data_IF_202264876525
#
_entry.id   IF_202264876525
#
_cell.length_a   1.000
_cell.length_b   1.000
_cell.length_c   1.000
_cell.angle_alpha   90.00
_cell.angle_beta   90.00
_cell.angle_gamma   90.00
#
_symmetry.space_group_name_H-M   'P 1'
#
loop_
_entity.id
_entity.type
_entity.pdbx_description
1 polymer ?
#
# COMPACT_ATOMS: atom_id res chain seq x y z
N UNK A 1 -16.28 -62.30 43.66
CA UNK A 1 -17.03 -63.22 43.96
C UNK A 1 -18.23 -62.10 44.55
N UNK A 2 -19.12 -61.38 43.03
CA UNK A 2 -20.21 -61.48 42.48
C UNK A 2 -21.18 -61.27 43.51
N UNK A 3 -22.12 -60.52 42.89
CA UNK A 3 -23.26 -60.47 42.99
C UNK A 3 -23.88 -58.63 43.35
N UNK A 4 -24.64 -58.45 42.21
CA UNK A 4 -25.96 -57.65 42.20
C UNK A 4 -26.96 -58.62 42.50
N UNK A 5 -27.90 -57.64 42.72
CA UNK A 5 -29.21 -57.29 41.31
C UNK A 5 -30.34 -56.24 42.65
N UNK A 6 -30.66 -55.70 41.64
CA UNK A 6 -32.37 -54.85 42.03
C UNK A 6 -33.21 -54.83 43.17
N UNK A 7 -34.17 -53.39 42.65
CA UNK A 7 -35.27 -53.89 42.84
C UNK A 7 -35.76 -53.08 43.95
N UNK A 8 -36.80 -52.30 44.45
CA UNK A 8 -38.51 -51.75 43.82
C UNK A 8 -39.00 -50.47 44.33
N UNK A 9 -39.74 -49.97 43.81
CA UNK A 9 -40.78 -49.23 43.92
C UNK A 9 -41.02 -48.24 45.04
N UNK A 10 -41.94 -46.57 44.54
CA UNK A 10 -42.96 -45.75 45.08
C UNK A 10 -42.80 -45.07 45.85
N UNK A 11 -43.11 -43.91 45.47
CA UNK A 11 -44.69 -43.07 46.07
C UNK A 11 -43.79 -41.45 45.47
N UNK A 12 -43.88 -40.72 44.52
CA UNK A 12 -45.02 -39.70 44.53
C UNK A 12 -45.57 -38.69 44.98
N UNK A 13 -45.02 -37.35 45.07
CA UNK A 13 -45.42 -35.97 45.27
C UNK A 13 -44.71 -35.13 44.00
N UNK A 14 -45.98 -34.70 43.28
CA UNK A 14 -45.69 -33.82 42.61
C UNK A 14 -45.47 -32.22 43.50
N UNK A 15 -44.61 -31.92 42.32
CA UNK A 15 -45.04 -29.92 42.41
C UNK A 15 -43.72 -29.99 40.95
N UNK A 16 -45.17 -29.18 40.54
CA UNK A 16 -44.82 -28.54 39.02
C UNK A 16 -44.11 -27.45 39.41
N UNK A 17 -42.96 -27.28 38.94
CA UNK A 17 -42.49 -25.81 38.74
C UNK A 17 -42.08 -25.43 37.18
N UNK A 18 -42.97 -25.09 35.94
CA UNK A 18 -42.73 -24.53 35.21
C UNK A 18 -41.51 -23.78 34.70
N UNK A 19 -40.42 -23.97 34.23
CA UNK A 19 -39.27 -23.78 33.94
C UNK A 19 -39.81 -23.61 32.37
N UNK A 20 -40.15 -22.27 31.83
CA UNK A 20 -40.22 -21.76 30.15
C UNK A 20 -38.30 -22.41 29.66
N UNK A 21 -38.57 -23.54 28.96
CA UNK A 21 -37.17 -24.06 28.12
C UNK A 21 -37.76 -23.32 26.61
N UNK A 22 -36.92 -22.27 26.54
CA UNK A 22 -36.42 -21.37 25.19
C UNK A 22 -35.90 -22.31 24.15
N UNK A 23 -36.58 -22.42 23.37
CA UNK A 23 -35.64 -22.96 21.77
C UNK A 23 -34.13 -22.30 22.03
N UNK A 24 -33.12 -23.10 21.65
CA UNK A 24 -31.82 -22.92 21.54
C UNK A 24 -31.55 -22.90 19.98
N UNK A 25 -32.69 -21.74 19.20
CA UNK A 25 -32.14 -21.34 17.74
C UNK A 25 -30.43 -21.62 17.46
N UNK A 26 -30.37 -22.71 16.57
CA UNK A 26 -28.73 -22.75 16.21
C UNK A 26 -28.68 -21.56 15.56
N UNK A 27 -27.41 -20.60 15.91
CA UNK A 27 -27.01 -19.64 15.09
C UNK A 27 -26.56 -20.33 14.14
N UNK A 28 -26.96 -20.08 13.00
CA UNK A 28 -26.10 -20.42 11.34
C UNK A 28 -25.15 -19.31 11.75
N UNK A 29 -24.15 -19.65 11.76
CA UNK A 29 -22.94 -18.33 11.69
C UNK A 29 -23.02 -18.22 9.92
N UNK A 30 -23.79 -17.26 9.71
CA UNK A 30 -23.68 -16.69 8.77
C UNK A 30 -22.26 -15.49 8.29
N UNK A 31 -21.21 -16.41 8.14
CA UNK A 31 -20.00 -15.40 7.67
C UNK A 31 -20.22 -14.98 6.29
N UNK A 32 -21.09 -13.98 5.87
CA UNK A 32 -21.55 -12.84 5.33
C UNK A 32 -19.75 -12.51 5.21
N UNK A 33 -19.60 -13.20 3.55
CA UNK A 33 -18.30 -12.40 2.76
C UNK A 33 -18.34 -11.02 2.91
N UNK A 34 -17.56 -9.80 3.41
CA UNK A 34 -17.88 -8.73 3.47
C UNK A 34 -17.77 -8.49 2.02
N UNK A 35 -18.85 -7.50 1.74
CA UNK A 35 -18.57 -6.69 -0.14
C UNK A 35 -17.61 -5.99 0.37
N UNK A 36 -16.76 -6.17 -0.53
CA UNK A 36 -15.59 -5.28 -1.53
C UNK A 36 -16.65 -3.85 -2.07
N UNK A 37 -16.26 -2.72 -1.06
CA UNK A 37 -17.05 -1.19 -1.83
C UNK A 37 -15.50 -0.89 -2.76
N UNK A 38 -15.96 -1.26 -3.89
CA UNK A 38 -14.58 -0.18 -5.10
C UNK A 38 -14.74 1.51 -4.81
N UNK A 39 -15.56 2.25 -3.96
CA UNK A 39 -15.37 3.37 -3.83
C UNK A 39 -15.14 3.72 -2.79
N UNK A 40 -14.85 2.69 -1.30
CA UNK A 40 -14.43 2.57 0.25
C UNK A 40 -12.42 2.91 -0.04
N UNK A 41 -12.21 4.10 -0.65
CA UNK A 41 -10.59 3.96 -0.47
C UNK A 41 -10.53 5.05 0.59
N UNK A 42 -10.43 4.69 1.47
CA UNK A 42 -10.35 5.76 2.90
C UNK A 42 -9.04 6.64 2.52
N UNK A 43 -9.03 7.87 2.62
CA UNK A 43 -8.12 8.69 2.27
C UNK A 43 -8.45 10.06 2.58
N UNK A 44 -7.83 10.91 3.70
CA UNK A 44 -8.34 12.15 4.10
C UNK A 44 -7.97 13.26 3.02
N UNK A 45 -9.35 13.59 2.53
CA UNK A 45 -8.73 15.21 1.52
C UNK A 45 -8.18 15.94 2.35
N UNK A 46 -6.84 16.58 2.30
CA UNK A 46 -6.08 17.47 2.84
C UNK A 46 -6.15 18.22 1.25
N UNK A 47 -6.49 19.50 1.36
CA UNK A 47 -6.11 20.25 -0.34
C UNK A 47 -4.99 20.17 -0.36
N UNK A 48 -5.29 20.08 -2.28
CA UNK A 48 -4.34 19.52 -3.10
C UNK A 48 -3.13 17.96 -3.29
N UNK A 49 -3.11 17.46 -1.99
CA UNK A 49 -2.27 16.57 -2.14
C UNK A 49 -3.05 14.94 -1.55
N UNK A 50 -3.38 14.16 -2.78
CA UNK A 50 -4.04 12.37 -2.51
C UNK A 50 -3.14 11.75 -2.52
N UNK A 51 -2.44 11.64 -1.19
CA UNK A 51 -1.14 10.08 -1.07
C UNK A 51 -1.80 9.28 0.23
N UNK A 52 -2.02 8.28 -0.89
CA UNK A 52 -2.55 6.92 0.47
C UNK A 52 -1.96 7.08 1.37
N UNK A 53 -2.80 6.39 2.43
CA UNK A 53 -1.91 6.85 3.54
C UNK A 53 -1.34 5.29 4.14
N UNK A 54 0.21 4.97 4.01
CA UNK A 54 0.41 3.87 4.36
C UNK A 54 -0.29 2.18 5.29
N UNK A 55 -1.28 2.90 6.30
CA UNK A 55 -1.99 1.73 7.02
C UNK A 55 -3.10 1.23 5.73
N UNK A 56 -3.53 2.25 4.90
CA UNK A 56 -4.18 2.05 3.86
C UNK A 56 -3.61 0.89 3.14
N UNK A 57 -2.53 1.42 2.55
CA UNK A 57 -1.91 0.54 1.42
C UNK A 57 -1.14 -0.76 1.86
N UNK A 58 -1.04 -0.63 3.18
CA UNK A 58 -0.49 -2.01 4.30
C UNK A 58 -1.69 -2.82 4.09
N UNK A 59 -3.26 -2.43 4.46
CA UNK A 59 -4.01 -2.70 3.89
C UNK A 59 -4.53 -3.54 3.11
N UNK A 60 -4.11 -2.89 1.44
CA UNK A 60 -4.93 -3.69 0.40
C UNK A 60 -3.65 -4.34 0.24
N UNK A 61 -2.14 -4.69 0.32
CA UNK A 61 -1.32 -5.34 0.14
C UNK A 61 -1.44 -7.06 0.88
N UNK A 62 -1.93 -6.77 2.30
CA UNK A 62 -2.20 -7.63 2.90
C UNK A 62 -3.40 -8.44 2.59
N UNK A 63 -4.73 -7.49 1.87
CA UNK A 63 -5.71 -8.84 0.56
C UNK A 63 -4.96 -9.07 -0.21
N UNK A 64 -3.92 -9.31 -0.95
CA UNK A 64 -3.27 -9.67 -1.58
C UNK A 64 -3.09 -11.35 -1.49
N UNK A 65 -2.77 -11.64 0.15
CA UNK A 65 -2.33 -12.61 0.73
C UNK A 65 -0.95 -12.62 0.83
N UNK A 66 -0.53 -13.98 0.94
CA UNK A 66 1.26 -14.10 1.54
C UNK A 66 1.78 -14.48 -0.02
N UNK A 67 1.24 -13.68 -1.05
CA UNK A 67 2.79 -14.19 -1.97
C UNK A 67 4.25 -14.21 -1.93
N UNK A 68 5.26 -14.48 -2.42
CA UNK A 68 6.33 -14.37 -2.38
C UNK A 68 7.04 -12.99 -2.99
N UNK A 69 7.01 -12.10 -1.30
CA UNK A 69 6.99 -10.56 -1.31
C UNK A 69 8.57 -10.67 -1.36
N UNK A 70 9.50 -11.64 -1.33
CA UNK A 70 11.09 -11.53 -1.75
C UNK A 70 11.30 -10.96 -3.17
N UNK A 71 10.37 -12.05 -3.70
CA UNK A 71 10.77 -11.56 -5.18
C UNK A 71 10.08 -10.79 -5.88
N UNK A 72 9.74 -9.50 -5.07
CA UNK A 72 9.43 -8.19 -5.47
C UNK A 72 10.42 -7.26 -4.95
N UNK A 73 11.22 -8.07 -4.09
CA UNK A 73 12.16 -6.41 -3.98
C UNK A 73 13.40 -6.60 -4.80
N UNK A 74 13.79 -4.95 -5.03
CA UNK A 74 14.46 -4.68 -6.64
C UNK A 74 15.80 -4.35 -5.91
N UNK A 75 16.62 -4.45 -6.47
CA UNK A 75 17.85 -3.34 -6.28
C UNK A 75 17.58 -1.84 -6.42
N UNK A 76 18.16 -1.05 -6.22
CA UNK A 76 17.40 0.00 -6.30
C UNK A 76 19.27 1.07 -6.30
N UNK A 77 19.30 0.90 -7.79
CA UNK A 77 20.49 1.78 -8.63
C UNK A 77 19.92 3.53 -8.91
N UNK A 78 20.54 4.18 -8.05
CA UNK A 78 19.99 5.41 -8.20
C UNK A 78 21.18 6.44 -8.68
N UNK A 79 20.88 7.41 -9.73
CA UNK A 79 21.78 8.09 -10.28
C UNK A 79 22.23 9.33 -9.76
N UNK A 80 23.43 9.62 -9.02
CA UNK A 80 23.90 11.09 -8.76
C UNK A 80 22.87 12.03 -9.64
N UNK A 81 22.62 13.08 -9.04
CA UNK A 81 21.61 14.01 -9.26
C UNK A 81 21.47 15.36 -8.63
N UNK A 82 21.36 16.66 -8.54
CA UNK A 82 21.31 17.87 -7.93
C UNK A 82 19.69 18.23 -8.51
N UNK A 83 18.72 17.47 -9.89
CA UNK A 83 17.43 17.62 -9.92
C UNK A 83 16.47 17.37 -8.71
N UNK A 84 16.16 18.24 -8.03
CA UNK A 84 15.21 17.93 -7.37
C UNK A 84 14.10 17.80 -7.54
N UNK A 85 13.63 17.56 -9.60
CA UNK A 85 12.63 16.95 -9.32
C UNK A 85 12.51 15.59 -9.51
N UNK A 86 13.58 15.09 -9.93
CA UNK A 86 13.86 13.77 -10.29
C UNK A 86 14.25 13.16 -8.47
N UNK A 87 15.08 14.06 -7.47
CA UNK A 87 15.31 13.67 -6.72
C UNK A 87 13.75 13.48 -6.20
N UNK A 88 13.12 14.18 -6.21
CA UNK A 88 11.72 13.49 -5.39
C UNK A 88 10.55 12.26 -5.82
N UNK A 89 11.00 12.26 -7.50
CA UNK A 89 10.71 10.91 -7.90
C UNK A 89 11.30 9.92 -7.20
N UNK A 90 12.51 9.92 -7.17
CA UNK A 90 13.10 8.70 -6.62
C UNK A 90 13.17 8.83 -5.25
N UNK A 91 12.87 9.95 -4.18
CA UNK A 91 12.18 9.68 -3.10
C UNK A 91 11.01 8.78 -3.03
N UNK A 92 10.24 9.65 -3.98
CA UNK A 92 8.93 8.49 -3.58
C UNK A 92 9.21 6.89 -3.85
N UNK A 93 9.83 6.84 -4.90
CA UNK A 93 10.20 5.13 -5.23
C UNK A 93 10.92 4.54 -4.22
N UNK A 94 11.90 5.38 -3.48
CA UNK A 94 13.00 4.32 -2.34
C UNK A 94 11.61 4.21 -1.59
N UNK A 95 10.45 4.98 -0.67
CA UNK A 95 10.26 4.54 0.10
C UNK A 95 8.98 3.67 -0.13
N UNK A 96 8.57 3.43 -1.30
CA UNK A 96 7.60 2.28 -1.50
C UNK A 96 8.27 0.77 -1.90
N UNK A 97 9.78 0.64 -1.68
CA UNK A 97 10.31 -0.39 -1.72
C UNK A 97 10.35 -0.41 -0.31
N UNK A 98 10.57 0.55 0.38
CA UNK A 98 10.43 0.07 2.23
C UNK A 98 9.22 -0.52 1.91
N UNK A 99 8.13 -0.52 2.03
CA UNK A 99 7.09 -1.23 2.03
C UNK A 99 6.89 -2.86 1.49
N UNK A 100 7.47 -2.97 0.46
CA UNK A 100 7.99 -4.05 -0.39
C UNK A 100 8.75 -5.13 0.61
N UNK A 101 10.21 -4.13 1.24
CA UNK A 101 10.99 -4.82 2.10
C UNK A 101 10.02 -5.42 3.36
N UNK A 102 9.49 -4.26 3.98
CA UNK A 102 8.64 -4.57 4.95
C UNK A 102 7.59 -5.69 4.67
N UNK A 103 6.77 -6.21 3.90
CA UNK A 103 6.09 -6.99 3.61
C UNK A 103 6.92 -8.61 3.29
N UNK A 104 8.03 -8.34 2.67
CA UNK A 104 8.76 -9.28 3.24
C UNK A 104 9.64 -9.55 3.89
N UNK A 105 9.46 -9.23 5.17
CA UNK A 105 10.20 -9.27 6.49
C UNK A 105 11.30 -9.37 6.14
N UNK A 106 12.09 -8.46 4.90
CA UNK A 106 14.05 -8.59 5.00
C UNK A 106 14.60 -6.95 5.91
N UNK A 107 14.93 -7.66 6.51
CA UNK A 107 16.09 -6.99 7.69
C UNK A 107 17.25 -5.78 7.00
N UNK A 108 17.86 -6.65 6.47
CA UNK A 108 18.79 -6.01 5.41
C UNK A 108 17.99 -4.82 4.69
N UNK A 109 17.31 -5.73 3.46
CA UNK A 109 16.84 -4.89 2.80
C UNK A 109 16.36 -3.60 3.52
N UNK A 110 15.68 -3.62 4.75
CA UNK A 110 14.83 -2.56 4.95
C UNK A 110 15.93 -1.38 5.31
N UNK A 111 17.14 -1.86 6.13
CA UNK A 111 17.93 -0.95 6.29
C UNK A 111 18.79 -0.29 5.01
N UNK A 112 19.04 -1.20 3.98
CA UNK A 112 19.52 -0.51 2.92
C UNK A 112 19.11 0.32 2.41
N UNK A 113 17.34 0.33 2.08
CA UNK A 113 16.18 1.48 1.84
C UNK A 113 16.63 2.57 2.83
N UNK A 114 16.63 2.22 4.03
CA UNK A 114 16.32 3.52 5.18
C UNK A 114 18.18 4.38 5.04
N UNK A 115 19.00 3.38 4.43
CA UNK A 115 20.62 4.45 4.33
C UNK A 115 20.16 5.31 2.85
N UNK A 116 19.34 4.45 1.78
CA UNK A 116 19.02 5.59 0.71
C UNK A 116 17.99 6.99 0.97
N UNK A 117 17.22 6.66 1.52
CA UNK A 117 15.73 6.80 2.15
C UNK A 117 16.49 8.33 2.88
N UNK A 118 17.93 8.30 4.05
CA UNK A 118 18.60 9.07 4.32
C UNK A 118 19.61 10.16 3.83
N UNK A 119 19.31 9.64 2.53
CA UNK A 119 20.70 9.90 1.39
C UNK A 119 19.77 10.93 0.89
N UNK A 120 18.50 10.92 0.01
CA UNK A 120 17.32 11.29 -0.64
C UNK A 120 16.71 12.65 0.38
N UNK A 121 16.58 12.56 1.46
CA UNK A 121 15.87 13.46 2.31
C UNK A 121 17.08 13.99 2.77
N UNK A 122 18.03 14.06 2.57
CA UNK A 122 19.50 14.76 2.96
C UNK A 122 19.43 15.72 1.36
N UNK A 123 19.51 15.37 0.13
CA UNK A 123 19.94 15.91 -0.76
C UNK A 123 18.38 16.79 -1.18
N UNK A 124 17.55 16.42 -0.33
CA UNK A 124 15.97 17.31 -0.67
C UNK A 124 16.34 18.56 0.54
N UNK A 125 17.05 18.08 1.39
CA UNK A 125 16.69 19.14 2.70
C UNK A 125 15.97 18.69 3.66
N UNK A 126 15.54 17.67 3.51
CA UNK A 126 14.04 17.17 4.51
C UNK A 126 15.20 16.24 5.67
N UNK A 127 16.13 16.07 5.70
CA UNK A 127 16.66 14.91 7.00
C UNK A 127 16.46 15.29 8.19
N UNK A 128 16.50 16.60 8.72
CA UNK A 128 15.72 16.74 9.87
C UNK A 128 14.83 16.37 10.12
N UNK A 129 13.58 16.20 9.26
CA UNK A 129 12.69 15.57 9.51
C UNK A 129 12.45 14.10 9.51
N UNK A 130 13.32 13.45 8.71
CA UNK A 130 13.09 12.09 8.67
C UNK A 130 14.14 11.78 8.97
N UNK A 131 15.61 12.08 9.74
CA UNK A 131 16.20 11.30 10.46
C UNK A 131 16.04 10.43 11.50
N UNK A 132 14.86 11.36 12.06
CA UNK A 132 13.98 10.28 13.64
C UNK A 132 13.24 8.94 13.36
N UNK A 133 12.26 9.30 12.08
CA UNK A 133 11.76 8.27 11.45
C UNK A 133 12.20 7.23 11.25
N UNK A 134 13.71 7.67 10.38
CA UNK A 134 14.17 6.49 9.69
C UNK A 134 15.43 5.35 10.69
N UNK A 135 15.33 6.48 12.29
CA UNK A 135 16.23 5.55 13.26
C UNK A 135 15.46 4.71 13.63
N UNK A 136 14.04 5.56 13.66
CA UNK A 136 12.98 4.44 14.70
C UNK A 136 12.41 3.02 13.77
N UNK A 137 12.38 3.18 12.53
CA UNK A 137 12.46 2.38 11.41
C UNK A 137 13.19 0.81 11.47
N UNK A 138 14.33 1.49 11.69
CA UNK A 138 15.95 0.41 11.53
C UNK A 138 15.85 -0.18 12.98
N UNK A 139 15.74 0.63 14.09
CA UNK A 139 15.27 0.44 15.50
C UNK A 139 14.46 -0.72 15.73
N UNK A 140 13.41 -0.99 14.93
CA UNK A 140 12.28 -1.35 15.06
C UNK A 140 12.57 -3.21 14.42
N UNK A 141 13.43 -2.69 13.12
CA UNK A 141 13.58 -3.72 12.32
C UNK A 141 14.47 -4.43 12.80
N UNK A 142 15.73 -4.27 13.75
CA UNK A 142 16.71 -5.14 14.44
C UNK A 142 15.96 -5.52 15.44
N UNK A 143 14.69 -5.58 15.43
CA UNK A 143 14.00 -6.46 16.89
C UNK A 143 12.80 -7.11 16.10
N UNK A 144 12.59 -6.88 14.37
CA UNK A 144 11.56 -7.85 13.70
C UNK A 144 10.14 -7.25 14.36
N UNK A 145 10.51 -5.94 14.48
CA UNK A 145 8.88 -5.11 15.37
C UNK A 145 8.52 -4.56 14.11
N UNK A 146 7.82 -5.35 13.10
CA UNK A 146 6.99 -4.91 12.12
C UNK A 146 5.89 -4.30 12.32
N UNK A 147 5.24 -4.44 13.09
CA UNK A 147 4.22 -3.57 13.58
C UNK A 147 4.35 -2.02 13.98
N UNK A 148 5.41 -1.96 14.28
CA UNK A 148 5.58 -0.46 15.28
C UNK A 148 6.64 0.17 13.36
N UNK A 149 7.14 -0.52 12.31
CA UNK A 149 7.63 -0.15 11.17
C UNK A 149 6.51 0.69 10.72
N UNK A 150 5.32 -0.27 10.30
CA UNK A 150 3.86 -0.11 9.79
C UNK A 150 3.01 1.32 10.01
N UNK A 151 3.06 1.23 11.58
CA UNK A 151 3.26 2.97 12.66
C UNK A 151 3.67 4.03 12.30
N UNK A 152 4.96 3.69 12.26
CA UNK A 152 6.30 4.61 11.67
C UNK A 152 5.88 5.23 10.30
N UNK A 153 5.86 4.53 9.39
CA UNK A 153 5.24 4.83 8.19
C UNK A 153 4.41 5.63 7.89
N UNK A 154 3.29 5.46 8.68
CA UNK A 154 2.10 6.35 8.88
C UNK A 154 2.84 7.88 9.56
N UNK A 155 3.27 8.13 10.20
CA UNK A 155 4.07 9.37 11.01
C UNK A 155 4.88 9.67 9.81
N UNK A 156 5.85 9.05 9.71
CA UNK A 156 6.97 9.76 8.25
C UNK A 156 5.98 10.45 7.34
N UNK A 157 4.98 9.67 6.60
CA UNK A 157 4.09 10.32 5.29
C UNK A 157 3.67 11.67 5.33
N UNK A 158 2.97 11.46 6.81
CA UNK A 158 2.77 13.01 7.77
C UNK A 158 4.17 13.92 7.46
N UNK A 159 5.00 13.56 8.26
CA UNK A 159 5.99 14.91 8.27
C UNK A 159 6.79 14.97 7.49
N UNK A 160 7.16 14.40 6.14
CA UNK A 160 7.23 14.84 4.91
C UNK A 160 6.44 15.46 4.35
N UNK A 161 4.94 15.20 4.28
CA UNK A 161 3.89 15.86 3.57
C UNK A 161 4.18 17.49 4.63
N UNK A 162 4.03 17.38 5.40
CA UNK A 162 4.04 18.78 6.59
C UNK A 162 5.21 19.30 6.10
N UNK A 163 6.58 18.91 6.11
CA UNK A 163 7.91 19.46 5.92
C UNK A 163 7.43 19.89 4.31
N UNK A 164 7.35 19.41 3.18
CA UNK A 164 6.73 19.74 2.11
C UNK A 164 6.59 21.03 2.17
N UNK A 165 5.25 21.01 2.24
CA UNK A 165 4.57 21.87 2.30
C UNK A 165 5.15 23.15 2.74
N UNK A 166 5.42 23.05 4.18
CA UNK A 166 6.23 24.40 4.73
C UNK A 166 7.25 24.86 3.95
N UNK A 167 7.87 23.96 3.23
CA UNK A 167 9.31 24.45 2.21
C UNK A 167 8.43 25.13 0.71
N UNK A 168 7.41 25.19 0.77
CA UNK A 168 6.45 25.74 -0.35
C UNK A 168 6.84 24.90 -1.88
N UNK A 169 7.46 23.61 -1.15
CA UNK A 169 7.11 22.24 -2.67
C UNK A 169 6.72 21.41 -2.71
N UNK A 170 5.33 22.24 -2.97
CA UNK A 170 4.28 21.27 -3.19
C UNK A 170 3.97 20.44 -4.45
N UNK A 171 4.94 21.50 -5.73
CA UNK A 171 4.94 20.36 -6.97
C UNK A 171 5.96 19.17 -7.06
N UNK A 172 7.10 19.14 -6.13
CA UNK A 172 7.75 18.35 -5.59
C UNK A 172 7.25 17.01 -4.96
N UNK A 173 6.31 17.44 -3.59
CA UNK A 173 5.26 16.49 -3.02
C UNK A 173 4.71 15.88 -3.66
N UNK A 174 3.94 16.17 -4.91
CA UNK A 174 3.22 15.58 -5.79
C UNK A 174 4.23 14.46 -6.78
N UNK A 175 5.39 14.88 -6.85
CA UNK A 175 6.49 14.18 -7.42
C UNK A 175 7.13 12.67 -6.30
N UNK A 176 7.14 12.80 -5.36
CA UNK A 176 7.25 12.03 -4.00
C UNK A 176 6.41 11.29 -4.18
N UNK A 177 4.78 11.35 -4.35
CA UNK A 177 3.66 11.04 -4.31
C UNK A 177 3.30 10.17 -5.56
N UNK A 178 3.84 10.12 -6.63
CA UNK A 178 3.65 10.02 -8.41
C UNK A 178 5.09 9.10 -8.32
N UNK A 179 6.25 9.26 -7.66
CA UNK A 179 7.22 7.66 -7.88
C UNK A 179 6.95 6.90 -6.76
N UNK A 180 6.12 6.82 -5.68
CA UNK A 180 5.50 5.83 -4.67
C UNK A 180 4.46 5.37 -5.47
N UNK A 181 3.61 6.00 -6.19
CA UNK A 181 2.68 5.24 -6.61
C UNK A 181 2.71 4.55 -8.02
N UNK A 182 3.50 4.51 -8.43
CA UNK A 182 4.07 3.91 -9.56
C UNK A 182 5.28 2.93 -9.49
N UNK A 183 5.71 2.67 -7.99
CA UNK A 183 6.12 1.57 -7.79
C UNK A 183 5.39 0.17 -6.79
N UNK A 184 4.14 0.75 -6.39
CA UNK A 184 3.61 0.49 -5.53
C UNK A 184 2.50 -0.56 -6.74
N UNK A 185 2.43 0.11 -7.39
CA UNK A 185 1.06 -0.48 -8.39
C UNK A 185 2.05 -1.22 -9.66
N UNK A 186 3.41 -1.14 -9.53
CA UNK A 186 4.22 -2.17 -10.52
C UNK A 186 4.52 -3.18 -9.70
N UNK A 187 4.21 -3.21 -8.24
CA UNK A 187 4.92 -4.29 -7.51
C UNK A 187 3.11 -5.06 -7.17
N UNK A 188 2.06 -4.63 -7.44
CA UNK A 188 1.04 -4.92 -7.22
C UNK A 188 0.72 -5.85 -8.10
N UNK A 189 0.56 -5.07 -9.31
CA UNK A 189 0.55 -5.96 -10.76
C UNK A 189 1.42 -6.87 -11.13
N UNK A 190 2.80 -7.36 -10.68
CA UNK A 190 3.72 -8.39 -10.56
C UNK A 190 3.23 -9.43 -9.98
N UNK A 191 2.64 -9.05 -8.65
CA UNK A 191 2.36 -10.31 -7.41
C UNK A 191 0.85 -10.77 -8.38
N UNK A 192 -0.42 -10.06 -9.12
CA UNK A 192 -0.89 -10.36 -9.42
C UNK A 192 -0.99 -11.17 -10.52
N UNK A 193 -0.05 -10.24 -11.28
CA UNK A 193 0.38 -11.01 -12.83
C UNK A 193 0.67 -12.88 -12.65
N UNK A 194 1.65 -13.31 -11.87
CA UNK A 194 2.11 -14.20 -11.42
C UNK A 194 1.06 -15.07 -10.74
N UNK A 195 0.34 -14.67 -10.20
CA UNK A 195 -0.89 -15.96 -9.63
C UNK A 195 -2.61 -14.64 -10.14
N UNK A 196 -2.59 -14.74 -11.39
CA UNK A 196 -4.12 -14.06 -11.23
C UNK A 196 -5.06 -14.59 -10.78
N UNK A 197 -5.62 -13.51 -10.54
CA UNK A 197 -7.26 -13.60 -9.97
C UNK A 197 -8.20 -12.18 -10.40
N UNK A 198 -9.19 -12.44 -10.72
CA UNK A 198 -10.23 -10.90 -10.96
C UNK A 198 -10.22 -10.32 -9.75
N UNK A 199 -10.75 -10.60 -8.32
CA UNK A 199 -11.11 -10.00 -7.24
C UNK A 199 -9.63 -9.58 -6.77
N UNK A 200 -8.36 -9.91 -7.03
CA UNK A 200 -7.47 -9.27 -6.63
C UNK A 200 -7.22 -8.46 -7.54
N UNK A 201 -7.02 -8.31 -8.83
CA UNK A 201 -7.18 -7.42 -9.34
C UNK A 201 -8.18 -6.14 -9.64
N UNK A 202 -9.17 -6.63 -9.18
CA UNK A 202 -10.09 -5.52 -8.62
C UNK A 202 -9.12 -4.13 -7.64
N UNK A 203 -8.46 -4.43 -7.02
CA UNK A 203 -7.63 -3.93 -6.26
C UNK A 203 -6.62 -2.68 -6.88
N UNK A 204 -6.59 -3.11 -8.12
CA UNK A 204 -6.04 -1.87 -9.07
C UNK A 204 -7.17 -0.70 -9.53
N UNK A 205 -8.67 -1.28 -9.42
CA UNK A 205 -9.48 -0.02 -10.07
C UNK A 205 -9.78 0.79 -9.09
N UNK A 206 -8.19 2.07 -9.22
CA UNK A 206 -8.48 3.42 -8.74
C UNK A 206 -8.67 4.86 -9.83
N UNK A 207 -9.40 4.64 -10.45
CA UNK A 207 -9.04 5.88 -11.99
C UNK A 207 -9.34 6.72 -11.44
N UNK A 208 -9.64 7.27 -10.06
CA UNK A 208 -9.97 8.81 -9.47
C UNK A 208 -8.57 9.20 -9.01
N UNK A 209 -8.06 8.02 -8.72
CA UNK A 209 -6.05 8.43 -8.44
C UNK A 209 -5.45 8.82 -8.84
N UNK A 210 -5.44 8.49 -10.77
CA UNK A 210 -4.80 8.58 -11.65
C UNK A 210 -5.64 9.78 -12.25
N UNK A 211 -6.57 9.88 -12.00
CA UNK A 211 -6.84 11.71 -12.37
C UNK A 211 -6.82 12.53 -11.63
N UNK A 212 -6.76 11.92 -10.32
CA UNK A 212 -6.13 12.98 -9.46
C UNK A 212 -4.17 13.45 -9.73
N UNK A 213 -3.78 12.30 -9.94
CA UNK A 213 -2.23 12.73 -10.17
C UNK A 213 -2.33 13.58 -11.83
N UNK A 214 -3.01 13.10 -12.46
CA UNK A 214 -3.09 14.13 -13.97
C UNK A 214 -3.40 15.16 -13.68
N UNK A 215 -4.26 15.74 -12.83
CA UNK A 215 -4.87 17.14 -12.64
C UNK A 215 -3.73 17.95 -11.47
N UNK A 216 -3.02 17.08 -10.76
CA UNK A 216 -2.34 17.35 -9.88
C UNK A 216 -1.24 18.09 -11.03
N UNK A 217 -0.55 16.92 -12.08
CA UNK A 217 0.87 17.65 -13.00
C UNK A 217 0.12 18.70 -13.61
N UNK A 218 -1.39 19.13 -14.25
CA UNK A 218 -1.53 19.99 -15.02
C UNK A 218 -1.96 21.60 -14.21
N UNK A 219 -1.86 21.38 -12.85
CA UNK A 219 -1.52 22.47 -11.72
C UNK A 219 -0.21 23.39 -11.82
N UNK A 220 1.01 22.09 -11.92
CA UNK A 220 2.53 22.02 -11.59
C UNK A 220 2.81 23.46 -12.06
N UNK A 221 3.70 24.14 -11.69
CA UNK A 221 4.33 24.90 -12.29
C UNK A 221 5.20 24.37 -13.91
N UNK A 222 4.96 25.64 -14.69
CA UNK A 222 5.70 25.15 -16.60
C UNK A 222 7.28 24.40 -16.55
N UNK A 223 7.85 24.80 -15.87
CA UNK A 223 9.15 24.08 -15.90
C UNK A 223 9.04 22.85 -15.09
N UNK A 224 8.38 22.37 -13.94
CA UNK A 224 7.87 21.23 -13.75
C UNK A 224 6.92 20.26 -14.71
N UNK A 225 6.13 20.91 -15.21
CA UNK A 225 5.50 19.78 -16.56
C UNK A 225 6.25 19.71 -17.39
N UNK A 226 6.79 20.54 -18.00
CA UNK A 226 7.71 20.42 -18.83
C UNK A 226 9.50 19.61 -18.80
N UNK A 227 9.12 19.06 -17.65
CA UNK A 227 10.43 18.10 -17.10
C UNK A 227 10.29 16.71 -17.45
N UNK A 228 11.27 16.15 -18.49
CA UNK A 228 10.97 15.21 -19.15
C UNK A 228 10.44 13.86 -18.07
N UNK A 229 10.76 13.76 -16.91
CA UNK A 229 10.12 12.48 -16.43
C UNK A 229 8.92 13.00 -15.69
N UNK A 230 8.25 14.00 -15.73
CA UNK A 230 6.89 14.56 -15.06
C UNK A 230 6.04 14.27 -16.75
N UNK A 231 6.30 14.56 -17.64
CA UNK A 231 5.67 14.82 -19.33
C UNK A 231 5.42 13.21 -19.60
N UNK A 232 6.81 12.38 -19.17
CA UNK A 232 6.55 10.92 -19.59
C UNK A 232 5.38 10.77 -18.26
N UNK A 233 5.67 10.61 -17.17
CA UNK A 233 4.63 10.12 -16.18
C UNK A 233 3.16 10.65 -16.78
N UNK A 234 3.28 11.67 -17.23
CA UNK A 234 1.68 12.44 -17.85
C UNK A 234 1.08 11.19 -19.03
N UNK A 235 2.20 11.01 -19.77
CA UNK A 235 1.52 10.55 -20.84
C UNK A 235 1.18 8.89 -20.41
N UNK A 236 2.12 8.08 -19.33
CA UNK A 236 1.55 7.31 -18.57
C UNK A 236 0.77 6.99 -18.12
N UNK A 237 0.55 8.07 -16.90
CA UNK A 237 -0.95 7.79 -16.33
C UNK A 237 -1.81 8.19 -17.63
N UNK A 238 -2.34 8.61 -18.21
CA UNK A 238 -3.34 8.44 -19.33
C UNK A 238 -3.51 7.19 -19.86
N UNK A 239 -2.38 6.36 -19.76
CA UNK A 239 -2.17 4.65 -21.18
C UNK A 239 -3.26 4.13 -19.87
N UNK A 240 -2.65 4.45 -18.73
CA UNK A 240 -3.12 3.35 -17.25
C UNK A 240 -4.15 3.81 -16.48
N UNK A 241 -5.07 4.75 -16.55
CA UNK A 241 -6.47 5.55 -16.40
C UNK A 241 -6.93 4.97 -17.61
N UNK A 242 -6.78 4.75 -18.68
CA UNK A 242 -7.74 4.19 -19.88
C UNK A 242 -7.50 2.86 -19.76
N UNK A 243 -6.96 2.00 -18.85
CA UNK A 243 -6.71 0.56 -18.75
C UNK A 243 -7.80 0.33 -17.55
N UNK A 244 -7.77 1.02 -16.90
CA UNK A 244 -8.45 0.90 -15.62
C UNK A 244 -9.94 1.30 -16.06
N UNK A 245 -10.24 2.45 -16.62
CA UNK A 245 -11.89 2.79 -17.43
C UNK A 245 -12.42 2.04 -18.09
N UNK A 246 -11.05 0.88 -19.20
CA UNK A 246 -11.69 0.09 -19.62
C UNK A 246 -11.93 -1.46 -19.21
N UNK A 247 -11.92 -1.55 -18.32
CA UNK A 247 -11.83 -2.81 -17.62
C UNK A 247 -13.10 -2.81 -16.88
N UNK A 248 -14.20 -2.56 -17.29
CA UNK A 248 -16.20 -2.45 -17.17
C UNK A 248 -16.52 -3.81 -16.90
N UNK A 249 -16.03 -4.66 -17.12
CA UNK A 249 -16.51 -6.54 -16.88
C UNK A 249 -15.25 -7.00 -16.00
N UNK A 250 -14.19 -6.09 -15.27
CA UNK A 250 -13.98 -6.65 -14.46
C UNK A 250 -12.18 -6.96 -15.29
N UNK A 251 -10.18 -6.25 -14.69
CA UNK A 251 -9.20 -6.52 -15.02
C UNK A 251 -9.24 -7.77 -15.90
N UNK A 252 -8.64 -7.89 -16.56
CA UNK A 252 -7.69 -9.21 -17.78
C UNK A 252 -6.66 -9.43 -16.96
N UNK A 253 -5.76 -10.32 -17.48
CA UNK A 253 -4.35 -10.90 -16.84
C UNK A 253 -3.79 -9.73 -17.91
N UNK A 254 -4.25 -9.65 -19.21
CA UNK A 254 -3.02 -9.14 -20.03
C UNK A 254 -3.31 -7.47 -19.70
N UNK A 255 -4.11 -6.71 -19.12
CA UNK A 255 -4.82 -5.86 -18.76
C UNK A 255 -3.44 -5.09 -17.87
N UNK A 256 -3.71 -6.12 -16.33
CA UNK A 256 -3.05 -5.78 -15.40
C UNK A 256 -1.18 -5.98 -15.89
N UNK A 257 -1.17 -6.65 -16.76
CA UNK A 257 0.17 -6.56 -17.19
C UNK A 257 0.95 -5.27 -17.98
N UNK A 258 0.10 -4.97 -18.74
CA UNK A 258 -0.09 -3.45 -19.83
C UNK A 258 0.68 -2.26 -18.83
N UNK A 259 -0.25 -2.63 -17.43
CA UNK A 259 -0.24 -1.40 -16.40
C UNK A 259 1.21 -1.83 -15.50
N UNK A 260 1.39 -3.13 -15.43
CA UNK A 260 2.89 -2.78 -14.71
C UNK A 260 3.93 -3.14 -15.62
N UNK A 261 3.25 -3.23 -16.86
CA UNK A 261 4.63 -2.50 -17.98
C UNK A 261 5.19 -0.99 -18.13
N UNK A 262 3.58 -0.47 -18.38
CA UNK A 262 3.86 0.97 -18.54
C UNK A 262 4.54 1.71 -16.98
N UNK A 263 4.23 1.44 -15.93
CA UNK A 263 5.03 1.44 -14.53
C UNK A 263 6.37 1.69 -14.42
N UNK A 264 6.82 0.25 -14.81
CA UNK A 264 7.75 0.00 -14.89
C UNK A 264 8.72 0.17 -15.80
N UNK A 265 8.53 0.77 -17.10
CA UNK A 265 9.06 1.55 -18.14
C UNK A 265 9.32 3.25 -17.53
N UNK A 266 8.44 3.66 -16.64
CA UNK A 266 8.90 4.56 -15.82
C UNK A 266 9.13 5.17 -15.15
N UNK A 267 9.69 3.98 -13.95
CA UNK A 267 10.36 3.59 -12.68
C UNK A 267 12.00 3.80 -13.66
N UNK A 268 11.94 2.63 -14.67
CA UNK A 268 13.52 2.58 -15.67
C UNK A 268 13.71 4.34 -15.87
N UNK A 269 12.70 5.11 -16.29
CA UNK A 269 13.42 6.17 -17.01
C UNK A 269 13.51 7.39 -15.66
N UNK A 270 12.93 6.60 -14.59
CA UNK A 270 13.64 7.64 -13.78
C UNK A 270 14.99 7.53 -12.92
N UNK A 271 15.22 6.20 -12.86
CA UNK A 271 16.70 5.69 -12.69
C UNK A 271 17.46 5.64 -13.34
N UNK A 272 16.97 6.21 -14.87
CA UNK A 272 18.14 6.05 -15.88
C UNK A 272 19.28 7.51 -15.93
N UNK A 273 20.20 7.62 -15.86
CA UNK A 273 21.11 8.62 -16.01
C UNK A 273 20.94 9.62 -17.19
N UNK A 274 19.86 10.10 -17.37
CA UNK A 274 19.49 11.33 -17.61
C UNK A 274 19.59 12.82 -17.31
#
# INVERSE_FOLDING_TARGET
>A
MNRSPLHCFFVATSFAALVSVSPVAGQAANSGVQEFDPQAFPGQVVDDVVVPVPSEVFSVLDKLGEPNWRQEIRTVDLPKTGDRTKLSLMFGLVVAEGFVAVQAEDKEAVKDIGREVIDLATALGLIKSVRPHAQAILDAADKSDWASIRKEFDQTQKTVRDSMEQMKDADLSQCVSMGGWLRGTSSVTSVITKSFSADRAELLNQPMLVEHFISSIGKMSKDKKEHPNVSDISKGLKLILAKMEGAVDGFTKDGVREIGKTCDSLLTDIQAAR
#
